data_IF_368881821912
#
_entry.id   IF_368881821912
#
_cell.length_a   1.000
_cell.length_b   1.000
_cell.length_c   1.000
_cell.angle_alpha   90.00
_cell.angle_beta   90.00
_cell.angle_gamma   90.00
#
_symmetry.space_group_name_H-M   'P 1'
#
loop_
_entity.id
_entity.type
_entity.pdbx_description
1 polymer ?
#
# COMPACT_ATOMS: atom_id res chain seq x y z
N UNK A 1 5.41 31.29 6.54
CA UNK A 1 6.11 30.06 7.56
C UNK A 1 6.16 29.04 7.52
N UNK A 2 4.45 28.12 7.44
CA UNK A 2 4.46 26.98 7.55
C UNK A 2 4.76 26.11 6.41
N UNK A 3 4.62 26.67 4.80
CA UNK A 3 5.13 25.46 3.68
C UNK A 3 6.18 25.11 3.45
N UNK A 4 7.16 25.43 3.97
CA UNK A 4 8.58 25.06 4.24
C UNK A 4 8.91 23.73 5.59
N UNK A 5 7.75 23.41 6.33
CA UNK A 5 7.62 22.73 7.08
C UNK A 5 7.00 21.19 6.18
N UNK A 6 5.99 22.06 5.96
CA UNK A 6 4.86 21.11 5.27
C UNK A 6 5.79 19.78 3.61
N UNK A 7 6.61 20.51 3.16
CA UNK A 7 7.35 20.72 2.27
C UNK A 7 8.57 19.40 2.40
N UNK A 8 9.20 19.59 3.71
CA UNK A 8 10.08 18.98 4.47
C UNK A 8 9.69 17.60 4.99
N UNK A 9 8.47 17.61 5.91
CA UNK A 9 7.51 16.22 6.04
C UNK A 9 6.97 15.68 5.07
N UNK A 10 6.64 16.27 3.91
CA UNK A 10 6.22 15.34 2.70
C UNK A 10 7.69 14.73 1.89
N UNK A 11 9.01 15.39 1.97
CA UNK A 11 10.02 14.79 1.45
C UNK A 11 10.62 13.72 2.18
N UNK A 12 10.44 13.72 3.26
CA UNK A 12 10.95 12.37 4.59
C UNK A 12 10.02 11.29 4.56
N UNK A 13 8.41 11.56 4.17
CA UNK A 13 7.88 10.70 4.00
C UNK A 13 8.09 9.66 2.94
N UNK A 14 8.24 10.48 1.27
CA UNK A 14 8.20 10.28 0.26
C UNK A 14 9.60 9.45 0.12
N UNK A 15 10.47 9.43 0.73
CA UNK A 15 12.54 8.51 1.13
C UNK A 15 11.63 7.71 1.75
N UNK A 16 11.24 7.56 2.75
CA UNK A 16 11.00 6.58 3.57
C UNK A 16 10.33 5.78 3.20
N UNK A 17 8.77 5.70 2.48
CA UNK A 17 7.92 5.41 1.29
C UNK A 17 8.68 4.25 0.39
N UNK A 18 9.83 5.20 -0.58
CA UNK A 18 10.42 4.72 -1.47
C UNK A 18 11.54 3.33 -0.66
N UNK A 19 12.10 3.61 0.13
CA UNK A 19 13.09 2.61 0.80
C UNK A 19 12.44 1.84 1.35
N UNK A 20 11.46 1.76 2.32
CA UNK A 20 10.50 0.55 2.79
C UNK A 20 9.67 -0.07 1.30
N UNK A 21 9.15 0.21 0.64
CA UNK A 21 8.46 -0.27 -0.64
C UNK A 21 10.13 -0.96 -1.66
N UNK A 22 10.90 -0.84 -1.57
CA UNK A 22 11.95 -1.22 -2.38
C UNK A 22 11.99 -2.75 -1.41
N UNK A 23 12.03 -2.76 0.10
CA UNK A 23 12.11 -4.05 0.80
C UNK A 23 11.03 -4.78 0.01
N UNK A 24 10.07 -4.25 0.44
CA UNK A 24 8.67 -5.31 -0.07
C UNK A 24 8.51 -5.32 -1.37
N UNK A 25 8.87 -4.64 -2.07
CA UNK A 25 8.63 -5.14 -3.74
C UNK A 25 9.96 -6.46 -4.27
N UNK A 26 10.29 -6.70 -3.32
CA UNK A 26 11.57 -7.71 -3.86
C UNK A 26 10.49 -8.89 -3.47
N UNK A 27 9.96 -9.13 -2.03
CA UNK A 27 9.26 -10.29 -1.63
C UNK A 27 7.98 -10.50 -2.41
N UNK A 28 7.29 -9.47 -2.46
CA UNK A 28 6.48 -8.78 -3.42
C UNK A 28 6.54 -10.12 -5.06
N UNK A 29 7.43 -9.64 -5.69
CA UNK A 29 7.99 -10.18 -7.11
C UNK A 29 8.19 -11.46 -6.80
N UNK A 30 8.74 -11.82 -6.04
CA UNK A 30 9.11 -13.42 -5.50
C UNK A 30 7.89 -13.91 -5.34
N UNK A 31 6.85 -13.44 -4.58
CA UNK A 31 5.31 -14.25 -4.27
C UNK A 31 4.85 -14.28 -5.75
N UNK A 32 4.79 -12.83 -6.31
CA UNK A 32 4.18 -12.79 -7.98
C UNK A 32 4.37 -14.26 -9.38
N UNK A 33 6.05 -14.25 -9.04
CA UNK A 33 6.66 -14.99 -10.18
C UNK A 33 6.27 -16.68 -9.75
N UNK A 34 6.82 -16.89 -8.30
CA UNK A 34 7.02 -17.89 -7.84
C UNK A 34 6.05 -18.44 -7.02
N UNK A 35 5.33 -17.63 -6.36
CA UNK A 35 4.14 -18.15 -5.74
C UNK A 35 4.41 -18.52 -4.61
N UNK A 36 6.08 -17.80 -3.69
CA UNK A 36 6.34 -18.09 -2.67
C UNK A 36 6.00 -17.36 -1.35
N UNK A 37 5.14 -17.95 -0.53
CA UNK A 37 4.28 -16.79 0.56
C UNK A 37 5.12 -16.66 1.90
N UNK A 38 5.63 -15.48 1.67
CA UNK A 38 6.12 -15.46 3.02
C UNK A 38 5.36 -14.95 4.29
N UNK A 39 5.48 -14.87 5.68
CA UNK A 39 5.16 -14.53 6.69
C UNK A 39 4.44 -13.33 6.45
N UNK A 40 4.98 -12.46 6.08
CA UNK A 40 5.02 -11.05 5.61
C UNK A 40 3.87 -10.94 4.80
N UNK A 41 3.39 -11.41 3.59
CA UNK A 41 2.50 -11.65 2.60
C UNK A 41 1.28 -12.14 3.54
N UNK A 42 0.05 -11.25 2.82
CA UNK A 42 -1.14 -11.60 3.56
C UNK A 42 -2.02 -11.09 2.09
N UNK A 43 -2.91 -12.02 1.88
CA UNK A 43 -3.53 -11.83 0.90
C UNK A 43 -5.18 -12.03 1.11
N UNK A 44 -5.92 -10.65 0.73
CA UNK A 44 -7.22 -9.74 0.63
C UNK A 44 -8.22 -10.08 -0.88
N UNK A 45 -9.01 -11.21 -0.24
CA UNK A 45 -9.68 -11.88 -1.43
C UNK A 45 -9.31 -12.05 -2.64
N UNK A 46 -8.65 -11.05 -3.58
CA UNK A 46 -8.32 -11.31 -4.98
C UNK A 46 -6.63 -10.42 -5.36
N UNK A 47 -6.52 -10.09 -3.94
CA UNK A 47 -5.23 -9.02 -4.00
C UNK A 47 -4.20 -9.51 -2.48
N UNK A 48 -2.89 -9.69 -3.19
CA UNK A 48 -1.86 -10.19 -2.41
C UNK A 48 -1.20 -8.42 -2.24
N UNK A 49 -0.63 -8.83 -0.73
CA UNK A 49 0.04 -7.31 -0.06
C UNK A 49 0.97 -7.49 0.46
N UNK A 50 1.66 -6.88 0.88
CA UNK A 50 2.23 -6.76 2.33
C UNK A 50 2.32 -5.83 3.36
N UNK A 51 1.73 -6.21 4.83
CA UNK A 51 0.79 -5.69 5.60
C UNK A 51 2.01 -5.42 6.19
N UNK A 52 2.08 -4.09 7.25
CA UNK A 52 3.07 -3.71 8.22
C UNK A 52 2.07 -2.30 8.98
N UNK A 53 2.24 -2.85 10.47
CA UNK A 53 1.77 -1.65 11.35
C UNK A 53 2.40 -0.68 10.87
N UNK A 54 1.92 0.40 11.09
CA UNK A 54 2.55 1.66 10.66
C UNK A 54 3.55 2.29 11.80
N UNK A 55 4.41 2.67 11.24
CA UNK A 55 5.38 3.56 12.60
C UNK A 55 4.82 4.36 13.08
N UNK A 56 5.21 5.69 13.27
CA UNK A 56 4.69 7.76 13.36
C UNK A 56 3.47 7.74 13.07
N UNK A 57 2.98 7.24 11.86
CA UNK A 57 1.71 7.74 10.91
C UNK A 57 0.40 6.68 11.96
N UNK A 58 0.37 5.76 12.97
CA UNK A 58 -0.64 5.59 13.64
C UNK A 58 -1.73 4.40 12.63
N UNK A 59 -1.43 5.45 11.16
CA UNK A 59 -2.41 4.02 10.28
C UNK A 59 -2.13 2.84 9.60
N UNK A 60 -2.62 1.87 9.70
CA UNK A 60 -2.11 0.58 9.17
C UNK A 60 -1.73 0.56 7.59
N UNK A 61 -0.97 0.38 6.96
CA UNK A 61 -0.75 0.56 5.57
C UNK A 61 -0.38 -0.81 5.26
N UNK A 62 -0.36 -0.83 3.67
CA UNK A 62 -0.44 -2.19 2.98
C UNK A 62 0.27 -1.28 1.75
N UNK A 63 1.52 -2.49 0.99
CA UNK A 63 1.74 -2.56 -0.27
C UNK A 63 0.92 -3.44 -1.12
N UNK A 64 0.14 -3.29 -1.92
CA UNK A 64 -0.44 -3.65 -3.06
C UNK A 64 -0.29 -4.06 -4.71
N UNK A 65 0.20 -5.29 -4.63
CA UNK A 65 -0.05 -5.34 -6.38
C UNK A 65 -0.74 -5.47 -6.89
N UNK A 66 -1.36 -4.52 -7.95
CA UNK A 66 -2.76 -4.46 -8.73
C UNK A 66 -2.22 -4.76 -10.34
N UNK A 67 -2.58 -5.97 -10.61
CA UNK A 67 -1.70 -6.59 -11.85
C UNK A 67 -2.34 -4.97 -13.13
N UNK A 68 -3.78 -4.99 -13.17
CA UNK A 68 -4.67 -3.74 -13.93
C UNK A 68 -4.22 -2.56 -13.57
N UNK A 69 -3.52 -2.04 -12.47
CA UNK A 69 -3.17 -0.77 -12.26
C UNK A 69 -4.41 -0.02 -12.56
N UNK A 70 -5.91 -0.76 -11.51
CA UNK A 70 -6.81 0.41 -11.39
C UNK A 70 -7.11 0.36 -9.87
N UNK A 71 -6.62 0.02 -8.92
CA UNK A 71 -6.93 0.26 -7.70
C UNK A 71 -7.12 1.84 -7.05
N UNK A 72 -6.51 2.41 -7.74
CA UNK A 72 -6.21 3.95 -7.69
C UNK A 72 -8.16 4.51 -8.64
N UNK A 73 -7.96 3.94 -9.15
CA UNK A 73 -9.42 4.27 -10.10
C UNK A 73 -10.71 3.77 -8.89
N UNK A 74 -10.78 2.61 -8.77
CA UNK A 74 -11.49 1.81 -7.98
C UNK A 74 -11.92 2.00 -6.71
N UNK A 75 -10.43 3.00 -5.96
CA UNK A 75 -11.27 3.43 -4.83
C UNK A 75 -11.49 4.65 -4.78
N UNK A 76 -11.72 5.60 -5.77
CA UNK A 76 -12.26 6.62 -5.91
C UNK A 76 -13.58 6.59 -6.73
N UNK A 77 -14.13 5.57 -6.90
CA UNK A 77 -15.31 5.06 -7.23
C UNK A 77 -16.19 4.45 -5.90
N UNK A 78 -15.44 4.34 -5.13
CA UNK A 78 -16.31 3.76 -3.71
C UNK A 78 -16.61 2.64 -4.09
N UNK A 79 -15.86 1.51 -5.11
CA UNK A 79 -16.45 0.30 -4.82
C UNK A 79 -16.27 -0.57 -3.85
N UNK A 80 -17.07 -1.44 -2.85
CA UNK A 80 -17.65 -1.83 -2.10
C UNK A 80 -16.90 -2.82 -1.76
N UNK A 81 -16.44 -3.68 -3.29
CA UNK A 81 -15.63 -5.20 -2.74
C UNK A 81 -14.28 -4.94 -2.75
N UNK A 82 -13.54 -3.59 -2.61
CA UNK A 82 -12.69 -3.39 -2.23
C UNK A 82 -12.09 -3.44 -0.64
N UNK A 83 -13.41 -2.54 0.22
CA UNK A 83 -13.76 -2.67 1.49
C UNK A 83 -13.86 -3.96 2.07
N UNK A 84 -14.66 -4.90 1.44
CA UNK A 84 -14.82 -6.34 1.34
C UNK A 84 -13.42 -7.07 1.59
N UNK A 85 -12.93 -7.01 0.41
CA UNK A 85 -11.52 -7.82 0.61
C UNK A 85 -10.75 -7.61 1.80
N UNK A 86 -10.52 -6.17 2.12
CA UNK A 86 -9.60 -5.89 2.94
C UNK A 86 -10.08 -6.35 4.41
N UNK A 87 -11.48 -6.43 4.51
CA UNK A 87 -12.00 -6.29 6.05
C UNK A 87 -12.18 -5.12 6.99
N UNK A 88 -11.57 -4.10 6.36
CA UNK A 88 -11.18 -2.75 6.59
C UNK A 88 -11.73 -1.63 5.94
N UNK A 89 -11.79 -0.07 6.50
CA UNK A 89 -12.31 0.80 5.80
C UNK A 89 -10.43 0.90 5.20
N UNK A 90 -10.86 1.60 3.96
CA UNK A 90 -9.79 2.04 2.95
C UNK A 90 -9.94 3.45 3.20
N UNK A 91 -9.16 4.25 3.43
CA UNK A 91 -8.63 5.57 3.96
C UNK A 91 -7.98 6.29 2.27
N UNK A 92 -7.03 5.49 2.10
CA UNK A 92 -5.98 6.58 1.11
C UNK A 92 -5.77 5.47 0.18
N UNK A 93 -5.49 5.64 -1.38
CA UNK A 93 -4.80 4.45 -2.05
C UNK A 93 -3.63 5.80 -3.04
N UNK A 94 -2.48 5.53 -2.93
CA UNK A 94 -1.27 6.05 -3.42
C UNK A 94 -0.83 5.07 -4.32
N UNK A 95 -0.67 5.20 -5.82
CA UNK A 95 0.24 4.54 -6.78
C UNK A 95 1.52 5.08 -6.20
N UNK A 96 2.05 4.21 -5.78
CA UNK A 96 4.18 4.38 -6.00
C UNK A 96 4.74 3.94 -6.99
N UNK A 97 4.64 2.70 -7.53
CA UNK A 97 5.31 2.32 -8.93
C UNK A 97 3.95 2.00 -9.62
N UNK A 98 4.03 1.71 -10.80
CA UNK A 98 3.55 0.68 -12.05
C UNK A 98 2.77 -0.85 -11.50
N UNK A 99 1.48 -0.73 -11.32
CA UNK A 99 1.17 -1.90 -10.48
C UNK A 99 1.16 -2.30 -9.21
N UNK A 100 1.83 -1.08 -8.53
CA UNK A 100 2.15 -1.28 -6.90
C UNK A 100 1.09 0.23 -6.03
N UNK A 101 0.64 -0.75 -5.30
CA UNK A 101 0.06 0.78 -4.29
C UNK A 101 0.09 1.18 -2.99
N UNK A 102 0.28 1.95 -2.49
CA UNK A 102 0.19 1.81 -0.91
C UNK A 102 -0.93 1.96 -0.50
N UNK A 103 -1.84 1.77 0.40
CA UNK A 103 -3.15 1.70 0.72
C UNK A 103 -3.03 2.09 1.82
N UNK A 104 -4.14 3.35 2.92
CA UNK A 104 -4.11 3.19 4.72
C UNK A 104 -5.09 2.90 4.45
N UNK A 105 -5.13 2.14 5.73
CA UNK A 105 -6.69 1.40 6.57
C UNK A 105 -6.95 1.94 7.72
N UNK A 106 -8.03 1.79 8.15
CA UNK A 106 -8.67 2.10 9.31
C UNK A 106 -9.27 1.12 9.96
N UNK A 107 -9.51 0.92 11.08
CA UNK A 107 -10.06 0.06 12.04
C UNK A 107 -11.26 0.07 11.84
#
# INVERSE_FOLDING_TARGET
MFSFISLKFNLSERLALKLEFDSYKAELDDYIFNNNKTENIRTFSDYGGIIWDGGFLDNYSAIIYDENNNLDLLFKSGDKKIEESFGRSLVDVMKVQDNYFRCNFHD
#
